data_IF_450787483362
#
_entry.id   IF_450787483362
#
_cell.length_a   1.000
_cell.length_b   1.000
_cell.length_c   1.000
_cell.angle_alpha   90.00
_cell.angle_beta   90.00
_cell.angle_gamma   90.00
#
_symmetry.space_group_name_H-M   'P 1'
#
loop_
_entity.id
_entity.type
_entity.pdbx_description
1 polymer ?
#
# COMPACT_ATOMS: atom_id res chain seq x y z
N UNK A 1 1.40 -18.21 -21.59
CA UNK A 1 1.48 -16.65 -19.99
C UNK A 1 2.68 -16.09 -20.58
N UNK A 2 2.05 -14.58 -20.94
CA UNK A 2 3.54 -13.26 -21.46
C UNK A 2 3.76 -13.33 -20.22
N UNK A 3 5.54 -13.72 -19.66
CA UNK A 3 6.16 -13.19 -18.16
C UNK A 3 5.68 -12.06 -18.39
N UNK A 4 5.29 -11.35 -17.13
CA UNK A 4 5.76 -10.02 -16.76
C UNK A 4 6.87 -9.61 -17.18
N UNK A 5 7.05 -8.14 -17.40
CA UNK A 5 8.69 -7.67 -17.29
C UNK A 5 9.06 -7.78 -15.90
N UNK A 6 10.41 -7.68 -15.52
CA UNK A 6 11.13 -7.72 -14.09
C UNK A 6 10.53 -6.44 -13.89
N UNK A 7 10.15 -6.38 -12.72
CA UNK A 7 9.82 -5.00 -11.59
C UNK A 7 11.15 -3.87 -11.88
N UNK A 8 10.95 -2.82 -12.55
CA UNK A 8 11.67 -2.16 -12.35
C UNK A 8 12.01 -1.32 -11.18
N UNK A 9 13.05 -1.04 -10.26
CA UNK A 9 13.24 -0.24 -8.64
C UNK A 9 12.30 1.24 -8.67
N UNK A 10 11.20 1.42 -7.67
CA UNK A 10 10.98 2.65 -7.51
C UNK A 10 11.82 3.76 -7.16
N UNK A 11 11.95 5.34 -7.63
CA UNK A 11 12.94 6.02 -6.65
C UNK A 11 12.83 6.16 -5.19
N UNK A 12 13.41 6.25 -5.00
CA UNK A 12 13.26 6.37 -3.08
C UNK A 12 13.70 8.27 -2.98
N UNK A 13 12.61 8.86 -2.02
CA UNK A 13 12.63 10.35 -1.59
C UNK A 13 12.83 10.32 -0.32
N UNK A 14 13.95 11.49 0.19
CA UNK A 14 13.94 11.16 1.64
C UNK A 14 14.33 12.96 2.75
N UNK A 15 13.11 13.28 2.45
CA UNK A 15 12.84 14.95 3.22
C UNK A 15 12.68 15.58 1.78
N UNK A 16 11.46 15.66 1.18
CA UNK A 16 10.96 16.62 0.22
C UNK A 16 10.36 18.07 0.99
N UNK A 17 10.61 19.19 0.90
CA UNK A 17 10.25 20.76 0.65
C UNK A 17 8.87 20.26 -0.56
N UNK A 18 8.24 21.38 -0.65
CA UNK A 18 7.03 21.51 -1.50
C UNK A 18 7.70 21.85 -3.10
N UNK A 19 9.15 22.53 -3.37
CA UNK A 19 9.20 22.55 -4.56
C UNK A 19 10.01 21.51 -5.35
N UNK A 20 10.82 20.51 -4.48
CA UNK A 20 11.04 19.03 -4.46
C UNK A 20 9.74 18.30 -5.07
N UNK A 21 8.39 18.39 -4.47
CA UNK A 21 7.61 17.70 -4.53
C UNK A 21 6.86 18.00 -5.89
N UNK A 22 6.91 19.11 -6.22
CA UNK A 22 5.81 19.46 -7.35
C UNK A 22 7.05 19.91 -8.62
N UNK A 23 8.20 19.17 -8.31
CA UNK A 23 8.89 18.42 -9.28
C UNK A 23 8.76 17.41 -9.81
N UNK A 24 9.06 16.61 -8.24
CA UNK A 24 8.47 15.18 -8.70
C UNK A 24 7.06 14.78 -9.19
N UNK A 25 6.66 15.37 -8.84
CA UNK A 25 4.57 15.61 -9.40
C UNK A 25 4.76 15.56 -10.86
N UNK A 26 5.76 16.64 -11.25
CA UNK A 26 5.94 16.92 -12.72
C UNK A 26 6.21 15.79 -13.64
N UNK A 27 7.30 15.00 -12.92
CA UNK A 27 7.84 14.19 -13.93
C UNK A 27 6.62 12.50 -14.59
N UNK A 28 5.42 12.74 -13.29
CA UNK A 28 4.53 10.93 -13.60
C UNK A 28 4.91 10.05 -13.55
N UNK A 29 6.02 9.61 -12.74
CA UNK A 29 6.70 8.61 -12.56
C UNK A 29 6.74 7.74 -11.18
N UNK A 30 6.50 6.78 -10.74
CA UNK A 30 6.48 6.11 -9.78
C UNK A 30 7.91 6.72 -8.40
N UNK A 31 6.94 7.03 -7.59
CA UNK A 31 8.43 7.07 -6.42
C UNK A 31 7.78 6.86 -4.62
N UNK A 32 8.58 6.75 -3.89
CA UNK A 32 8.54 6.44 -2.70
C UNK A 32 8.73 7.65 -1.81
N UNK A 33 8.52 7.73 -0.94
CA UNK A 33 8.50 9.47 -0.23
C UNK A 33 8.36 8.46 1.41
N UNK A 34 9.95 8.33 1.48
CA UNK A 34 10.05 7.70 3.02
C UNK A 34 10.08 8.25 4.08
N UNK A 35 9.58 8.49 5.41
CA UNK A 35 9.67 8.87 6.24
C UNK A 35 8.78 9.77 6.41
N UNK A 36 7.78 9.89 5.46
CA UNK A 36 6.74 10.99 4.90
C UNK A 36 6.04 11.37 6.06
N UNK A 37 5.27 9.81 6.54
CA UNK A 37 3.87 9.51 7.41
C UNK A 37 5.18 9.04 8.70
N UNK A 38 6.15 9.03 9.12
CA UNK A 38 6.59 8.26 10.07
C UNK A 38 6.26 8.98 11.37
N UNK A 39 5.61 10.20 11.67
CA UNK A 39 5.55 10.94 12.62
C UNK A 39 3.54 10.64 12.96
N UNK A 40 2.91 9.78 12.11
CA UNK A 40 1.26 9.61 12.17
C UNK A 40 1.30 9.03 13.23
N UNK A 41 0.40 9.15 14.36
CA UNK A 41 -0.29 8.13 15.43
C UNK A 41 -0.73 6.80 15.21
N UNK A 42 -1.03 6.53 14.26
CA UNK A 42 -0.88 4.76 13.80
C UNK A 42 0.40 4.38 13.72
N UNK A 43 1.37 4.95 12.78
CA UNK A 43 2.60 4.46 12.46
C UNK A 43 3.46 4.25 13.62
N UNK A 44 3.56 5.39 14.56
CA UNK A 44 4.23 5.21 15.80
C UNK A 44 2.94 4.03 16.84
N UNK A 45 2.35 3.81 16.85
CA UNK A 45 1.81 2.66 17.78
C UNK A 45 2.12 1.42 16.63
N UNK A 46 2.17 1.35 15.66
CA UNK A 46 2.37 -0.01 14.95
C UNK A 46 3.82 -0.45 15.05
N UNK A 47 4.83 0.69 15.01
CA UNK A 47 6.40 0.35 15.77
C UNK A 47 6.35 -0.43 17.01
N UNK A 48 4.83 -0.06 17.82
CA UNK A 48 4.90 -1.26 19.20
C UNK A 48 5.05 -2.67 18.93
N UNK A 49 3.42 -2.80 18.30
CA UNK A 49 3.74 -4.22 17.72
C UNK A 49 2.63 -3.97 16.95
N UNK A 50 2.10 -5.20 15.92
CA UNK A 50 0.51 -5.55 14.83
C UNK A 50 -0.44 -5.04 16.04
N UNK A 51 -0.47 -6.01 16.84
CA UNK A 51 -1.93 -5.86 18.00
C UNK A 51 -2.59 -4.60 18.38
N UNK A 52 -0.89 -3.79 18.88
CA UNK A 52 -1.46 -2.52 19.21
C UNK A 52 -1.90 -1.83 18.06
N UNK A 53 -1.81 -1.59 17.10
CA UNK A 53 -2.08 -1.14 15.15
C UNK A 53 -3.55 -1.38 15.46
N UNK A 54 -4.21 -2.60 15.78
CA UNK A 54 -5.29 -3.07 15.89
C UNK A 54 -6.03 -3.06 16.73
N UNK A 55 -5.86 -2.77 17.73
CA UNK A 55 -6.64 -2.09 19.12
C UNK A 55 -6.75 -0.46 18.74
N UNK A 56 -6.03 0.28 18.19
CA UNK A 56 -6.31 1.46 17.40
C UNK A 56 -6.96 1.64 16.78
N UNK A 57 -6.60 1.31 15.78
CA UNK A 57 -7.52 1.08 14.19
C UNK A 57 -9.25 0.91 14.74
N UNK A 58 -9.34 -0.10 15.36
CA UNK A 58 -10.82 -0.32 15.96
C UNK A 58 -11.39 0.77 16.78
N UNK A 59 -10.89 1.60 17.31
CA UNK A 59 -11.29 2.85 17.88
C UNK A 59 -11.44 3.89 16.95
N UNK A 60 -11.42 3.74 15.90
CA UNK A 60 -11.86 4.73 14.65
C UNK A 60 -12.99 3.84 13.70
N UNK A 61 -13.37 2.76 13.72
CA UNK A 61 -13.82 2.01 12.82
C UNK A 61 -15.42 2.02 13.81
N UNK A 62 -16.75 2.05 12.88
CA UNK A 62 -17.78 1.87 12.84
C UNK A 62 -18.01 0.44 12.81
N UNK A 63 -19.51 -0.75 13.57
CA UNK A 63 -19.90 -1.58 13.11
C UNK A 63 -20.42 -2.01 11.90
N UNK A 64 -19.70 -1.08 10.97
CA UNK A 64 -20.82 -1.05 9.80
C UNK A 64 -19.92 -2.61 8.54
N UNK A 65 -20.81 -3.03 8.04
CA UNK A 65 -20.50 -3.72 6.66
C UNK A 65 -19.43 -3.36 6.15
N UNK A 66 -18.06 -4.09 6.07
CA UNK A 66 -17.65 -3.35 4.01
C UNK A 66 -17.62 -4.68 3.63
N UNK A 67 -16.93 -4.00 2.51
CA UNK A 67 -17.16 -5.29 1.20
C UNK A 67 -15.75 -5.64 1.93
N UNK A 68 -15.92 -7.31 1.22
CA UNK A 68 -14.28 -7.80 1.47
C UNK A 68 -14.33 -8.92 -0.14
N UNK A 69 -12.84 -9.03 -0.20
CA UNK A 69 -12.98 -9.83 -1.49
C UNK A 69 -11.97 -11.07 -0.84
N UNK A 70 -12.34 -11.94 -1.50
CA UNK A 70 -11.68 -13.45 -0.57
C UNK A 70 -11.80 -14.22 -1.77
N UNK A 71 -10.46 -14.75 -2.03
CA UNK A 71 -9.79 -15.77 -3.05
C UNK A 71 -9.67 -16.82 -2.16
N UNK A 72 -9.77 -17.90 -3.15
CA UNK A 72 -8.86 -19.61 -2.66
C UNK A 72 -7.74 -19.29 -2.75
N UNK A 73 -6.83 -20.28 -1.90
CA UNK A 73 -5.29 -20.02 -1.51
C UNK A 73 -4.60 -20.28 -2.76
N UNK A 74 -4.93 -20.84 -3.69
CA UNK A 74 -4.62 -21.66 -4.70
C UNK A 74 -4.27 -20.50 -5.55
N UNK A 75 -5.07 -19.33 -5.81
CA UNK A 75 -4.86 -18.15 -6.67
C UNK A 75 -3.22 -17.48 -6.17
N UNK A 76 -3.00 -17.39 -4.79
CA UNK A 76 -1.79 -16.89 -4.61
C UNK A 76 -1.99 -14.70 -4.42
N UNK A 77 -3.36 -14.83 -4.58
CA UNK A 77 -3.92 -13.26 -4.32
C UNK A 77 -4.12 -12.53 -5.85
N UNK A 78 -3.73 -13.53 -6.99
CA UNK A 78 -3.97 -13.15 -8.44
C UNK A 78 -5.45 -13.48 -8.84
N UNK A 79 -6.09 -12.27 -8.95
CA UNK A 79 -7.91 -12.46 -8.90
C UNK A 79 -7.69 -12.72 -10.43
N UNK A 80 -8.31 -13.69 -11.61
CA UNK A 80 -8.39 -13.63 -12.81
C UNK A 80 -9.67 -14.29 -12.98
N UNK A 81 -9.58 -14.63 -14.47
CA UNK A 81 -11.20 -15.21 -14.93
C UNK A 81 -10.97 -16.73 -15.00
N UNK A 82 -11.76 -17.70 -14.92
CA UNK A 82 -11.71 -18.40 -14.64
C UNK A 82 -11.23 -19.45 -15.70
N UNK A 83 -10.49 -20.66 -15.89
CA UNK A 83 -9.37 -21.09 -16.76
C UNK A 83 -10.39 -21.45 -17.97
N UNK A 84 -11.57 -21.89 -17.87
CA UNK A 84 -12.82 -22.08 -18.74
C UNK A 84 -12.78 -20.65 -19.72
N UNK A 85 -12.54 -19.63 -19.54
CA UNK A 85 -12.52 -18.44 -20.44
C UNK A 85 -11.51 -17.80 -20.79
N UNK A 86 -10.79 -19.20 -21.77
CA UNK A 86 -9.81 -18.45 -22.56
C UNK A 86 -10.72 -18.25 -23.98
#
# INVERSE_FOLDING_TARGET
MTSLPEPRPILEYRQLDRAGFEELRARREPAVLRGLAADWPAVQVARKSPEELIEYVRGFGTASPVGAIVGPPEIEGRFFYAEALT
#
